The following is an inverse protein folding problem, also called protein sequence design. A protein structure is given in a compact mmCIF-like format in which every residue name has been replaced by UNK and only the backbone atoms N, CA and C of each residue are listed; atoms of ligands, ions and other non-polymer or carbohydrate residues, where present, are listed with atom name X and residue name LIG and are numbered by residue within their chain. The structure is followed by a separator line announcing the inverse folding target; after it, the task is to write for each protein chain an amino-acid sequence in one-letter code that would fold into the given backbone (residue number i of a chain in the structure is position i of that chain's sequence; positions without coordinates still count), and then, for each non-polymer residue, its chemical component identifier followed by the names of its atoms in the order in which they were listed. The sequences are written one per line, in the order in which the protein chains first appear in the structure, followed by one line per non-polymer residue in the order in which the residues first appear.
data_IF_660482362800
#
_entry.id   IF_660482362800
#
_cell.length_a   1.000
_cell.length_b   1.000
_cell.length_c   1.000
_cell.angle_alpha   90.00
_cell.angle_beta   90.00
_cell.angle_gamma   90.00
#
_symmetry.space_group_name_H-M   'P 1'
#
loop_
_entity.id
_entity.type
_entity.pdbx_description
1 polymer ?
#
# COMPACT_ATOMS: atom_id res chain seq x y z
N UNK A 1 -7.55 -16.21 9.41
CA UNK A 1 -8.97 -16.70 11.12
C UNK A 1 -8.88 -16.03 12.06
N UNK A 2 -9.61 -16.91 13.16
CA UNK A 2 -10.16 -16.39 14.57
C UNK A 2 -8.44 -15.82 15.09
N UNK A 3 -7.56 -15.80 15.11
CA UNK A 3 -6.08 -15.52 15.67
C UNK A 3 -5.68 -14.20 15.20
N UNK A 4 -6.46 -13.35 14.37
CA UNK A 4 -6.04 -12.60 12.92
C UNK A 4 -4.72 -12.87 11.66
N UNK A 5 -5.04 -14.14 11.89
CA UNK A 5 -3.51 -14.73 10.62
C UNK A 5 -4.59 -14.57 9.08
N UNK A 6 -4.11 -13.91 8.47
CA UNK A 6 -4.64 -13.71 6.72
C UNK A 6 -4.49 -15.15 6.17
N UNK A 7 -5.78 -15.74 5.72
CA UNK A 7 -5.32 -16.99 4.93
C UNK A 7 -5.89 -16.79 3.55
N UNK A 8 -6.59 -15.74 3.27
CA UNK A 8 -6.63 -15.53 1.91
C UNK A 8 -6.68 -13.83 1.25
N UNK A 9 -6.67 -13.35 0.33
CA UNK A 9 -6.67 -11.97 -0.14
C UNK A 9 -6.91 -11.86 -1.15
N UNK A 10 -8.35 -12.34 -1.57
CA UNK A 10 -8.87 -12.27 -3.07
C UNK A 10 -8.94 -10.70 -3.19
N UNK A 11 -8.86 -10.24 -4.24
CA UNK A 11 -8.84 -9.10 -4.90
C UNK A 11 -9.40 -8.84 -6.23
N UNK A 12 -10.64 -8.18 -6.72
CA UNK A 12 -10.85 -7.63 -8.00
C UNK A 12 -10.59 -5.61 -8.27
N UNK A 13 -9.41 -5.48 -8.99
CA UNK A 13 -9.07 -4.47 -9.07
C UNK A 13 -9.39 -3.62 -10.60
N UNK A 14 -10.02 -2.88 -10.72
CA UNK A 14 -11.24 -2.10 -11.66
C UNK A 14 -10.57 -0.43 -12.31
N UNK A 15 -9.94 -0.37 -13.07
CA UNK A 15 -9.73 1.04 -13.83
C UNK A 15 -10.06 1.35 -14.66
N UNK A 16 -10.33 2.43 -14.42
CA UNK A 16 -11.20 3.71 -15.61
C UNK A 16 -10.05 4.00 -16.80
N UNK A 17 -9.72 3.80 -17.96
CA UNK A 17 -9.15 3.97 -18.79
C UNK A 17 -9.38 5.37 -19.52
N UNK A 18 -10.54 5.63 -19.96
CA UNK A 18 -10.81 6.46 -20.91
C UNK A 18 -11.10 6.25 -21.83
N UNK A 19 -11.47 6.95 -22.99
CA UNK A 19 -11.07 6.30 -24.22
C UNK A 19 -10.33 5.81 -25.11
N UNK A 20 -9.08 5.93 -24.32
CA UNK A 20 -7.57 5.22 -24.65
C UNK A 20 -6.27 4.74 -23.98
N UNK A 21 -5.88 3.62 -24.37
CA UNK A 21 -4.93 3.34 -23.79
C UNK A 21 -3.75 3.50 -23.58
N UNK A 22 -3.36 4.35 -22.13
CA UNK A 22 -2.27 4.73 -21.91
C UNK A 22 -1.53 3.67 -20.43
N UNK A 23 -1.29 4.48 -19.47
CA UNK A 23 -0.28 3.98 -18.46
C UNK A 23 -1.50 2.52 -17.94
N UNK A 24 -3.06 2.83 -18.19
CA UNK A 24 -4.28 2.12 -17.21
C UNK A 24 -4.01 0.79 -16.80
N UNK A 25 -3.31 0.12 -18.27
CA UNK A 25 -2.93 -1.61 -18.23
C UNK A 25 -2.33 -1.98 -16.88
N UNK A 26 -0.95 -1.10 -17.67
CA UNK A 26 0.30 -0.94 -16.43
C UNK A 26 0.13 -0.75 -15.35
N UNK A 27 -0.71 0.12 -14.99
CA UNK A 27 -1.14 0.22 -13.63
C UNK A 27 -1.34 -0.65 -12.59
N UNK A 28 -2.50 -0.99 -13.30
CA UNK A 28 -3.20 -2.37 -12.90
C UNK A 28 -2.47 -3.28 -12.71
N UNK A 29 -0.84 -3.90 -13.60
CA UNK A 29 -0.62 -5.09 -13.10
C UNK A 29 0.08 -4.57 -12.13
N UNK A 30 0.69 -3.35 -12.42
CA UNK A 30 1.78 -3.01 -10.81
C UNK A 30 1.52 -2.83 -9.72
N UNK A 31 -0.12 -2.55 -9.37
CA UNK A 31 -0.94 -2.86 -8.21
C UNK A 31 -0.83 -4.28 -7.69
N UNK A 32 -0.95 -5.33 -8.27
CA UNK A 32 -0.95 -6.45 -8.06
C UNK A 32 0.23 -7.11 -7.10
N UNK A 33 1.26 -6.46 -7.48
CA UNK A 33 2.71 -6.58 -6.97
C UNK A 33 2.81 -5.44 -5.65
N UNK A 34 1.69 -4.67 -4.49
CA UNK A 34 1.80 -3.86 -3.88
C UNK A 34 1.14 -4.64 -2.68
N UNK A 35 1.08 -5.95 -2.63
CA UNK A 35 0.44 -6.02 -0.99
C UNK A 35 1.41 -6.55 -0.39
N UNK A 36 1.37 -5.98 0.67
CA UNK A 36 2.53 -5.59 1.84
C UNK A 36 2.23 -6.94 2.70
N UNK A 37 1.24 -7.93 2.81
CA UNK A 37 0.82 -8.22 3.75
C UNK A 37 1.09 -9.97 3.59
N UNK A 38 1.64 -10.93 4.55
CA UNK A 38 2.28 -12.07 3.98
C UNK A 38 0.53 -12.90 4.42
N UNK A 39 0.16 -13.57 2.94
CA UNK A 39 -0.77 -14.44 3.08
C UNK A 39 -0.48 -15.39 2.11
N UNK A 40 -0.90 -16.77 2.74
CA UNK A 40 -0.79 -17.92 2.01
C UNK A 40 -1.51 -18.07 0.50
N UNK A 41 -2.13 -17.54 0.42
CA UNK A 41 -3.39 -17.48 -0.78
C UNK A 41 -3.70 -16.29 -1.57
N UNK A 42 -3.18 -16.13 -2.46
CA UNK A 42 -3.06 -14.64 -3.16
C UNK A 42 -4.04 -14.73 -4.61
N UNK A 43 -5.38 -13.93 -4.38
CA UNK A 43 -5.78 -13.89 -5.73
C UNK A 43 -5.74 -12.12 -6.24
N UNK A 44 -5.57 -11.90 -7.62
CA UNK A 44 -5.78 -10.60 -8.12
C UNK A 44 -6.37 -10.73 -9.55
N UNK A 45 -7.48 -10.08 -9.79
CA UNK A 45 -8.19 -9.80 -11.04
C UNK A 45 -7.92 -8.50 -11.31
N UNK A 46 -6.98 -8.25 -12.02
CA UNK A 46 -7.02 -6.51 -12.87
C UNK A 46 -7.83 -5.97 -14.00
N UNK A 47 -8.90 -5.51 -14.10
CA UNK A 47 -9.61 -4.91 -15.46
C UNK A 47 -8.85 -3.00 -15.52
N UNK A 48 -8.88 -3.33 -16.45
CA UNK A 48 -8.51 -1.72 -17.33
C UNK A 48 -9.89 -1.61 -18.56
N UNK A 49 -10.67 -0.35 -17.98
CA UNK A 49 -11.95 -0.39 -18.62
C UNK A 49 -12.13 0.66 -19.52
N UNK A 50 -12.27 0.61 -20.75
CA UNK A 50 -12.52 1.68 -21.80
C UNK A 50 -13.97 2.74 -20.98
N UNK A 51 -14.06 3.61 -21.13
CA UNK A 51 -14.98 4.51 -20.53
C UNK A 51 -14.87 5.78 -21.50
N UNK A 52 -16.14 6.93 -21.38
CA UNK A 52 -16.19 8.20 -22.28
C UNK A 52 -16.12 9.36 -21.25
N UNK A 53 -14.97 8.70 -19.80
CA UNK A 53 -14.73 9.48 -19.25
C UNK A 53 -13.26 10.18 -19.22
N UNK A 54 -12.27 11.40 -19.27
CA UNK A 54 -11.07 11.52 -19.46
C UNK A 54 -10.49 10.63 -19.13
N UNK A 55 -9.29 10.41 -20.22
CA UNK A 55 -8.34 9.11 -20.00
C UNK A 55 -7.55 9.17 -18.83
N UNK A 56 -7.65 7.89 -18.81
CA UNK A 56 -6.66 7.26 -17.55
C UNK A 56 -5.13 7.16 -17.48
N UNK A 57 -4.66 7.84 -16.62
CA UNK A 57 -3.05 7.52 -16.75
C UNK A 57 -1.79 7.40 -15.52
N UNK A 58 -0.76 7.40 -15.44
CA UNK A 58 -0.03 7.12 -14.24
C UNK A 58 -0.34 8.59 -13.26
N UNK A 59 -0.32 8.26 -12.14
CA UNK A 59 -0.13 9.01 -11.08
C UNK A 59 0.95 8.59 -10.11
N UNK A 60 1.27 9.47 -9.30
CA UNK A 60 2.61 8.71 -8.11
C UNK A 60 2.14 7.84 -7.60
N UNK A 61 2.38 6.77 -7.37
CA UNK A 61 2.84 5.79 -6.85
C UNK A 61 1.81 4.33 -7.76
N UNK A 62 1.53 4.55 -9.16
CA UNK A 62 1.43 3.66 -9.90
C UNK A 62 0.63 2.55 -9.82
N UNK A 63 -0.53 2.92 -9.08
CA UNK A 63 -1.57 1.84 -8.80
C UNK A 63 -1.31 1.37 -7.00
N UNK A 64 -0.22 2.31 -6.23
CA UNK A 64 -0.37 1.88 -4.91
C UNK A 64 -1.21 2.46 -4.53
N UNK A 65 -1.63 3.72 -4.47
CA UNK A 65 -2.31 4.96 -3.97
C UNK A 65 -4.01 4.22 -3.78
N UNK A 66 -4.27 3.79 -4.94
CA UNK A 66 -5.67 2.96 -5.32
C UNK A 66 -6.16 1.75 -4.75
N UNK A 67 -4.31 0.92 -4.56
CA UNK A 67 -4.81 -0.19 -4.09
C UNK A 67 -4.93 -0.19 -2.85
N UNK A 68 -4.20 0.45 -1.73
CA UNK A 68 -3.72 0.92 -0.63
C UNK A 68 -5.27 1.22 0.24
N UNK A 69 -5.75 2.23 -0.18
CA UNK A 69 -7.28 2.53 -0.09
C UNK A 69 -8.27 2.04 0.59
N UNK A 70 -8.81 0.76 -0.62
CA UNK A 70 -9.45 -0.16 -0.29
C UNK A 70 -9.01 -1.00 0.43
N UNK A 71 -7.53 -1.87 0.17
CA UNK A 71 -7.12 -2.92 1.53
C UNK A 71 -7.19 -2.11 2.44
N UNK A 72 -6.46 -1.03 3.10
CA UNK A 72 -6.40 -0.61 4.48
C UNK A 72 -7.86 -0.21 4.84
N UNK A 73 -8.53 0.17 4.40
CA UNK A 73 -10.20 0.16 5.15
C UNK A 73 -10.38 -1.40 5.43
N UNK A 74 -10.12 -2.76 4.61
CA UNK A 74 -10.94 -4.08 4.62
C UNK A 74 -10.01 -4.37 5.60
N UNK A 75 -8.50 -3.98 6.13
CA UNK A 75 -7.67 -4.09 7.27
C UNK A 75 -8.29 -3.42 8.83
N UNK A 76 -8.93 -2.49 8.15
CA UNK A 76 -9.72 -1.83 9.79
C UNK A 76 -10.80 -2.68 10.04
N UNK A 77 -11.29 -2.56 9.25
CA UNK A 77 -12.77 -3.64 9.58
C UNK A 77 -12.71 -4.84 9.62
N UNK A 78 -11.63 -5.91 9.38
CA UNK A 78 -10.63 -6.83 9.96
C UNK A 78 -10.32 -7.00 11.51
N UNK A 79 -9.63 -5.73 12.14
CA UNK A 79 -9.03 -5.49 12.88
C UNK A 79 -10.28 -5.45 13.90
N UNK A 80 -11.32 -4.42 13.72
CA UNK A 80 -12.30 -4.34 14.52
C UNK A 80 -13.09 -5.55 14.61
N UNK A 81 -13.71 -6.33 13.48
CA UNK A 81 -14.54 -7.65 14.10
C UNK A 81 -13.71 -8.32 14.71
N UNK A 82 -12.14 -8.31 15.11
CA UNK A 82 -11.75 -9.37 15.84
C UNK A 82 -11.43 -8.77 16.89
N UNK A 83 -12.05 -7.40 17.15
CA UNK A 83 -11.57 -7.00 18.79
C UNK A 83 -10.08 -7.17 18.53
N UNK A 84 -8.98 -6.66 17.91
CA UNK A 84 -7.60 -6.04 17.58
C UNK A 84 -7.44 -4.92 17.57
N UNK A 85 -6.35 -4.28 18.09
CA UNK A 85 -5.61 -3.18 18.20
C UNK A 85 -5.06 -3.14 16.59
N UNK A 86 -6.03 -2.33 15.55
CA UNK A 86 -5.81 -1.93 14.14
C UNK A 86 -4.01 -2.03 13.66
N UNK A 87 -2.84 -1.50 14.75
CA UNK A 87 -1.67 -1.58 14.59
C UNK A 87 -1.10 -3.15 14.76
N UNK A 88 -1.37 -3.37 15.42
CA UNK A 88 -0.93 -5.40 15.97
C UNK A 88 -1.76 -5.95 15.19
N UNK A 89 -2.80 -5.70 14.66
CA UNK A 89 -3.37 -6.31 13.57
C UNK A 89 -2.22 -6.61 12.34
N UNK A 90 -2.30 -5.28 11.97
CA UNK A 90 -1.08 -4.96 10.57
C UNK A 90 0.14 -5.99 10.72
N UNK A 91 0.91 -5.12 11.74
CA UNK A 91 2.48 -5.87 12.36
C UNK A 91 2.24 -7.25 12.15
N UNK A 92 1.40 -8.34 12.55
CA UNK A 92 0.69 -9.57 12.80
C UNK A 92 0.86 -9.96 11.23
N UNK A 93 0.45 -9.67 10.25
CA UNK A 93 0.00 -9.59 8.81
C UNK A 93 1.28 -9.39 8.17
N UNK A 94 2.10 -8.37 8.13
CA UNK A 94 2.76 -7.70 7.60
C UNK A 94 4.19 -8.48 7.30
N UNK A 95 4.98 -8.70 5.83
CA UNK A 95 5.79 -9.39 5.61
C UNK A 95 7.37 -9.10 5.96
N UNK A 96 7.79 -10.37 6.73
CA UNK A 96 9.26 -10.20 7.57
C UNK A 96 10.49 -10.14 6.29
N UNK A 97 11.76 -9.91 7.30
CA UNK A 97 12.71 -9.84 6.69
C UNK A 97 12.96 -11.24 6.46
N UNK A 98 13.14 -11.69 5.50
CA UNK A 98 13.53 -13.56 4.62
C UNK A 98 12.26 -13.53 3.79
N UNK A 99 10.97 -13.00 4.35
CA UNK A 99 10.04 -13.65 3.48
C UNK A 99 9.92 -12.99 1.83
N UNK A 100 8.82 -13.52 1.10
CA UNK A 100 8.74 -12.41 -0.36
C UNK A 100 7.37 -11.77 -0.06
N UNK A 101 7.37 -10.50 -1.23
CA UNK A 101 5.93 -10.24 -0.88
C UNK A 101 5.37 -11.27 -2.19
N UNK A 102 3.60 -11.39 -1.90
CA UNK A 102 2.83 -11.90 -2.78
C UNK A 102 3.41 -11.19 -4.37
N UNK A 103 3.23 -12.53 -5.47
CA UNK A 103 3.70 -12.18 -6.72
C UNK A 103 4.98 -11.42 -7.23
N UNK A 104 5.81 -11.70 -5.66
CA UNK A 104 7.57 -11.43 -5.54
C UNK A 104 8.11 -12.33 -5.68
N UNK A 105 9.87 -12.34 -6.16
CA UNK A 105 10.80 -13.22 -5.76
C UNK A 105 11.93 -13.07 -5.32
N UNK A 106 12.04 -12.08 -4.50
CA UNK A 106 13.17 -11.03 -4.19
C UNK A 106 12.78 -11.16 -2.75
N UNK A 107 13.51 -11.78 -1.77
CA UNK A 107 13.26 -11.16 0.00
C UNK A 107 13.56 -10.36 0.39
N UNK A 108 12.42 -9.67 0.98
CA UNK A 108 12.74 -8.28 1.66
C UNK A 108 13.90 -8.77 2.42
N UNK A 109 14.88 -7.61 1.86
CA UNK A 109 16.52 -7.47 3.29
C UNK A 109 16.08 -6.74 4.46
N UNK A 110 15.33 -5.67 4.21
CA UNK A 110 15.43 -4.58 5.68
C UNK A 110 13.56 -4.25 5.61
N UNK A 111 13.12 -3.91 6.53
CA UNK A 111 12.08 -3.70 6.79
C UNK A 111 11.95 -2.87 8.17
N UNK A 112 11.64 -1.53 8.51
CA UNK A 112 11.60 -1.16 9.65
C UNK A 112 10.09 -0.77 9.65
N UNK A 113 9.08 -1.18 8.97
CA UNK A 113 7.50 -0.63 9.61
C UNK A 113 7.40 -0.76 11.11
N UNK A 114 7.60 -1.80 11.54
CA UNK A 114 7.64 -1.86 13.26
C UNK A 114 7.73 -0.65 14.57
N UNK A 115 9.29 -0.12 14.00
CA UNK A 115 9.13 0.86 14.71
C UNK A 115 8.73 2.49 14.21
N UNK A 116 8.87 2.04 13.12
CA UNK A 116 7.61 3.27 12.09
C UNK A 116 6.68 3.29 13.27
N UNK A 117 5.94 2.42 13.33
CA UNK A 117 4.37 2.02 13.54
C UNK A 117 4.17 2.30 15.39
N UNK A 118 5.19 1.62 16.15
CA UNK A 118 5.46 2.01 17.03
C UNK A 118 5.92 3.60 17.52
N UNK A 119 6.45 4.26 16.71
CA UNK A 119 7.14 5.93 16.62
C UNK A 119 5.73 6.56 16.20
N UNK A 120 4.45 5.90 15.77
CA UNK A 120 3.52 6.68 15.29
C UNK A 120 2.88 6.72 16.58
N UNK A 121 2.41 5.70 17.01
CA UNK A 121 1.45 5.41 18.37
C UNK A 121 1.71 5.78 19.47
N UNK A 122 3.48 5.72 19.84
CA UNK A 122 4.04 7.03 20.61
C UNK A 122 3.62 8.23 20.69
N UNK A 123 3.75 9.04 19.25
CA UNK A 123 3.49 10.47 18.80
C UNK A 123 2.31 11.12 19.03
N UNK A 124 1.14 9.73 18.91
CA UNK A 124 -0.35 10.00 19.07
C UNK A 124 -0.60 10.14 20.32
N UNK A 125 0.24 9.26 21.55
CA UNK A 125 -0.25 9.52 22.39
C UNK A 125 0.63 10.93 23.46
N UNK A 126 1.30 11.17 22.57
CA UNK A 126 2.29 12.59 22.92
C UNK A 126 1.63 13.77 22.59
N UNK A 127 0.77 13.71 21.19
CA UNK A 127 -0.79 14.57 21.22
C UNK A 127 -1.79 14.78 22.04
N UNK A 128 -2.43 13.26 21.89
CA UNK A 128 -3.38 13.48 22.90
C UNK A 128 -3.55 13.92 24.39
N UNK A 129 -2.51 13.59 24.86
CA UNK A 129 -1.55 14.31 26.00
C UNK A 129 -1.99 15.92 26.03
N UNK A 130 -1.78 16.21 25.18
CA UNK A 130 -0.92 17.58 24.98
C UNK A 130 -2.30 18.85 24.61
N UNK A 131 -3.10 18.29 23.34
CA UNK A 131 -3.72 18.33 22.52
C UNK A 131 -5.00 17.29 22.22
N UNK A 132 -5.76 17.01 23.98
CA UNK A 132 -7.26 15.98 23.30
C UNK A 132 -8.10 16.78 22.54
N UNK A 133 -8.84 15.43 21.70
CA UNK A 133 -9.98 15.54 20.57
C UNK A 133 -10.92 16.70 20.73
N UNK A 134 -10.80 17.32 19.88
CA UNK A 134 -12.17 18.43 20.12
C UNK A 134 -13.47 17.60 20.29
N UNK A 135 -14.04 18.00 21.42
CA UNK A 135 -15.34 17.70 21.81
C UNK A 135 -16.67 18.78 21.77
N UNK A 136 -16.63 19.12 20.28
CA UNK A 136 -17.62 19.92 19.87
C UNK A 136 -18.96 19.46 18.83
N UNK A 137 -20.08 19.53 19.05
CA UNK A 137 -21.16 18.46 18.39
C UNK A 137 -21.34 18.52 16.66
N UNK A 138 -19.99 19.70 16.09
CA UNK A 138 -20.09 19.93 14.93
C UNK A 138 -18.95 19.50 14.21
N UNK A 139 -17.93 18.94 15.16
CA UNK A 139 -16.61 18.81 14.57
C UNK A 139 -16.40 17.14 15.44
N UNK A 140 -16.04 16.24 14.08
CA UNK A 140 -15.86 14.71 14.82
C UNK A 140 -14.17 14.59 14.00
N UNK A 141 -13.46 14.36 15.43
CA UNK A 141 -12.23 14.25 15.56
C UNK A 141 -11.73 12.81 15.53
N UNK A 142 -10.60 12.01 14.73
CA UNK A 142 -10.23 10.22 14.71
C UNK A 142 -8.82 10.39 14.39
N UNK A 143 -8.05 9.31 14.98
CA UNK A 143 -6.84 8.85 14.59
C UNK A 143 -7.44 7.64 13.54
N UNK A 144 -6.58 7.77 12.38
CA UNK A 144 -6.57 6.47 11.26
C UNK A 144 -5.46 6.23 11.23
N UNK A 145 -4.85 4.84 11.01
CA UNK A 145 -3.69 4.21 10.35
C UNK A 145 -3.74 3.42 9.38
N UNK A 146 -2.37 3.68 8.12
CA UNK A 146 -2.65 3.09 7.20
C UNK A 146 -0.92 2.46 7.03
N UNK A 147 -1.08 1.37 6.59
CA UNK A 147 0.15 1.10 5.58
C UNK A 147 0.98 1.01 4.65
N UNK A 148 1.43 1.79 4.17
CA UNK A 148 1.72 1.94 2.48
C UNK A 148 3.03 1.24 1.94
N UNK A 149 3.48 0.36 0.99
CA UNK A 149 5.02 -0.35 0.22
C UNK A 149 4.96 0.31 -1.23
N UNK A 150 5.82 0.89 -1.09
CA UNK A 150 6.04 1.02 -2.75
C UNK A 150 7.54 0.61 -2.88
N UNK A 151 7.18 0.15 -4.27
CA UNK A 151 8.73 -0.44 -5.20
C UNK A 151 9.71 0.63 -5.20
N UNK A 152 11.12 0.55 -4.70
CA UNK A 152 12.05 1.92 -6.05
C UNK A 152 12.50 0.92 -6.83
N UNK A 153 12.95 1.43 -8.06
CA UNK A 153 13.51 0.53 -9.25
C UNK A 153 12.82 -0.21 -9.65
N UNK A 154 13.26 -1.04 -10.85
CA UNK A 154 12.75 -2.04 -11.26
C UNK A 154 12.41 -3.77 -10.35
N UNK A 155 11.38 -4.17 -10.91
CA UNK A 155 11.26 -5.52 -9.57
C UNK A 155 11.41 -6.33 -10.17
N UNK A 156 12.56 -6.54 -11.88
CA UNK A 156 12.82 -7.95 -11.94
C UNK A 156 14.22 -7.83 -13.02
N UNK A 157 15.19 -6.61 -12.63
CA UNK A 157 15.92 -6.52 -13.10
C UNK A 157 17.23 -5.55 -12.06
N UNK A 158 18.44 -5.79 -11.84
CA UNK A 158 19.59 -4.74 -11.95
C UNK A 158 19.33 -3.70 -12.62
N UNK A 159 18.88 -2.50 -11.26
CA UNK A 159 18.85 -0.84 -12.33
C UNK A 159 20.03 -0.64 -12.49
N UNK A 160 20.50 0.16 -13.55
CA UNK A 160 21.77 0.27 -14.05
C UNK A 160 21.78 1.76 -15.12
N UNK A 161 21.84 2.58 -13.65
CA UNK A 161 22.09 3.76 -14.29
C UNK A 161 23.99 4.60 -15.07
N UNK A 162 23.23 5.47 -15.66
CA UNK A 162 24.39 6.18 -16.36
C UNK A 162 24.62 7.59 -16.85
N UNK A 163 25.54 7.78 -16.54
CA UNK A 163 25.60 9.10 -17.44
C UNK A 163 27.32 9.50 -18.09
N UNK A 164 26.45 10.23 -19.08
CA UNK A 164 27.72 11.30 -19.96
C UNK A 164 27.76 12.59 -19.94
N UNK A 165 28.48 13.03 -19.82
CA UNK A 165 28.95 14.22 -19.58
C UNK A 165 29.81 14.69 -21.28
N UNK A 166 29.25 15.90 -21.62
CA UNK A 166 29.95 16.14 -22.85
C UNK A 166 29.84 17.95 -22.47
N UNK A 167 31.56 18.24 -22.77
CA UNK A 167 31.99 19.55 -22.74
C UNK A 167 32.38 19.88 -24.07
N UNK A 168 31.64 21.00 -24.35
CA UNK A 168 32.01 21.04 -25.93
C UNK A 168 33.03 22.42 -25.44
N UNK A 169 34.35 22.38 -26.46
CA UNK A 169 35.34 23.46 -26.23
C UNK A 169 35.11 25.22 -27.58
N UNK A 170 34.04 25.36 -26.69
CA UNK A 170 33.43 26.89 -27.80
C UNK A 170 33.61 28.04 -26.67
#
# INVERSE_FOLDING_TARGET
DKNGKLQLFDTTFRLNAGPYTTHTPTVVAAAARKLQYNVPNYSFTGLSVFTNHVTGGAFRGYGNTQLTFGREILMDRLAQKLDMDPVEFRLMNHVQVGECFPCASIPVSSNGIEDCARRCQQIQKEIDEKEPLIDDENIRQAWGISFSCHGSGPSSKEGLSGAVVLLNAD
#
